data_IF_433019168503
#
_entry.id   IF_433019168503
#
_cell.length_a   1.000
_cell.length_b   1.000
_cell.length_c   1.000
_cell.angle_alpha   90.00
_cell.angle_beta   90.00
_cell.angle_gamma   90.00
#
_symmetry.space_group_name_H-M   'P 1'
#
loop_
_entity.id
_entity.type
_entity.pdbx_description
1 polymer ?
#
# COMPACT_ATOMS: atom_id res chain seq x y z
N UNK A 1 -28.55 -18.28 15.61
CA UNK A 1 -28.33 -16.86 15.76
C UNK A 1 -27.07 -15.91 16.37
N UNK A 2 -25.88 -16.38 15.47
CA UNK A 2 -24.50 -16.52 16.09
C UNK A 2 -24.04 -14.88 16.73
N UNK A 3 -23.77 -14.97 17.90
CA UNK A 3 -23.70 -13.93 18.65
C UNK A 3 -22.34 -12.85 18.32
N UNK A 4 -22.65 -12.03 17.33
CA UNK A 4 -21.47 -11.09 16.93
C UNK A 4 -20.47 -10.70 17.93
N UNK A 5 -19.68 -11.16 18.23
CA UNK A 5 -18.22 -10.57 19.04
C UNK A 5 -18.01 -9.14 18.46
N UNK A 6 -18.20 -8.24 19.67
CA UNK A 6 -18.11 -6.64 20.25
C UNK A 6 -16.66 -6.64 19.54
N UNK A 7 -16.32 -5.42 18.45
CA UNK A 7 -14.96 -5.05 18.43
C UNK A 7 -14.38 -4.33 19.41
N UNK A 8 -14.23 -4.29 20.48
CA UNK A 8 -13.59 -3.75 21.49
C UNK A 8 -12.15 -4.33 21.48
N UNK A 9 -11.59 -4.56 21.15
CA UNK A 9 -10.00 -5.08 21.01
C UNK A 9 -9.00 -4.35 20.11
N UNK A 10 -8.92 -2.83 21.26
CA UNK A 10 -7.85 -2.59 20.35
C UNK A 10 -6.24 -3.00 20.78
N UNK A 11 -6.18 -4.08 21.52
CA UNK A 11 -5.09 -4.99 21.10
C UNK A 11 -4.94 -5.63 19.89
N UNK A 12 -3.71 -4.97 19.72
CA UNK A 12 -3.06 -6.12 18.68
C UNK A 12 -3.28 -5.90 16.53
N UNK A 13 -3.43 -4.57 15.98
CA UNK A 13 -3.79 -4.96 14.92
C UNK A 13 -2.25 -5.59 14.37
N UNK A 14 -0.89 -6.04 14.97
CA UNK A 14 0.16 -6.71 14.30
C UNK A 14 -0.39 -8.12 13.98
N UNK A 15 -1.11 -8.85 15.26
CA UNK A 15 -1.85 -10.25 15.03
C UNK A 15 -3.03 -10.17 13.71
N UNK A 16 -3.52 -9.13 13.91
CA UNK A 16 -4.80 -8.96 13.23
C UNK A 16 -4.26 -8.94 11.74
N UNK A 17 -3.18 -8.20 11.07
CA UNK A 17 -2.96 -8.39 9.54
C UNK A 17 -3.00 -9.87 9.13
N UNK A 18 -2.40 -10.56 9.91
CA UNK A 18 -1.75 -11.86 9.47
C UNK A 18 -3.09 -12.92 8.79
N UNK A 19 -3.80 -12.43 10.60
CA UNK A 19 -5.06 -13.44 10.20
C UNK A 19 -5.84 -13.09 9.31
N UNK A 20 -6.04 -11.65 9.08
CA UNK A 20 -7.05 -11.19 7.90
C UNK A 20 -6.36 -11.73 6.33
N UNK A 21 -5.32 -11.74 6.33
CA UNK A 21 -4.63 -11.91 5.21
C UNK A 21 -4.65 -13.44 5.14
N UNK A 22 -4.69 -14.16 5.75
CA UNK A 22 -5.06 -15.26 5.74
C UNK A 22 -6.04 -16.15 5.61
N UNK A 23 -6.95 -15.79 6.26
CA UNK A 23 -8.79 -15.50 6.02
C UNK A 23 -8.99 -15.23 4.85
N UNK A 24 -8.78 -14.34 4.06
CA UNK A 24 -8.99 -13.33 2.94
C UNK A 24 -7.86 -14.72 1.57
N UNK A 25 -7.23 -15.21 2.01
CA UNK A 25 -6.67 -16.19 0.34
C UNK A 25 -6.99 -17.58 0.57
N UNK A 26 -7.85 -17.43 1.55
CA UNK A 26 -7.85 -19.12 2.21
C UNK A 26 -9.70 -19.19 2.03
N UNK A 27 -10.22 -18.37 2.12
CA UNK A 27 -11.83 -18.26 1.41
C UNK A 27 -11.98 -18.26 -0.03
N UNK A 28 -12.47 -19.40 -0.90
CA UNK A 28 -12.62 -19.10 -2.03
C UNK A 28 -12.97 -18.04 -2.53
N UNK A 29 -14.34 -17.77 -2.20
CA UNK A 29 -15.37 -15.94 -1.86
C UNK A 29 -14.30 -15.20 -2.16
N UNK A 30 -13.40 -14.84 -2.10
CA UNK A 30 -12.34 -13.80 -1.88
C UNK A 30 -10.99 -13.97 -3.19
N UNK A 31 -11.07 -15.04 -3.87
CA UNK A 31 -10.31 -15.12 -5.04
C UNK A 31 -10.10 -14.13 -6.25
N UNK A 32 -11.25 -14.05 -6.55
CA UNK A 32 -11.38 -12.43 -7.17
C UNK A 32 -10.06 -11.32 -7.07
N UNK A 33 -10.06 -11.36 -5.45
CA UNK A 33 -9.52 -10.24 -4.43
C UNK A 33 -7.77 -10.82 -4.33
N UNK A 34 -7.54 -12.05 -3.83
CA UNK A 34 -6.74 -12.60 -3.51
C UNK A 34 -6.60 -14.10 -3.22
N UNK A 35 -6.01 -14.99 -4.10
CA UNK A 35 -5.54 -16.21 -3.64
C UNK A 35 -4.48 -16.96 -3.14
N UNK A 36 -4.29 -17.92 -2.84
CA UNK A 36 -2.94 -18.89 -2.97
C UNK A 36 -2.61 -18.95 -4.15
N UNK A 37 -1.36 -19.12 -4.46
CA UNK A 37 -0.52 -19.39 -5.79
C UNK A 37 -0.93 -21.00 -6.35
N UNK A 38 -0.35 -22.07 -6.90
CA UNK A 38 -0.74 -23.21 -7.11
C UNK A 38 -0.36 -23.76 -5.95
N UNK A 39 0.67 -23.89 -5.13
CA UNK A 39 1.68 -24.64 -4.78
C UNK A 39 1.54 -24.38 -3.31
N UNK A 40 0.56 -23.53 -2.86
CA UNK A 40 0.42 -22.66 -1.80
C UNK A 40 1.10 -22.81 -0.81
N UNK A 41 2.52 -22.02 -1.36
CA UNK A 41 3.85 -21.38 -0.35
C UNK A 41 4.00 -19.95 -0.72
N UNK A 42 2.95 -19.10 -1.28
CA UNK A 42 2.61 -17.92 -1.60
C UNK A 42 1.47 -17.34 -1.90
N UNK A 43 1.06 -16.13 -1.89
CA UNK A 43 -0.09 -15.72 -2.10
C UNK A 43 -0.22 -14.41 -2.94
N UNK A 44 -1.39 -14.41 -4.35
CA UNK A 44 -1.04 -13.51 -5.01
C UNK A 44 -2.38 -12.14 -4.94
N UNK A 45 -2.32 -11.39 -4.85
CA UNK A 45 -3.24 -10.46 -4.96
C UNK A 45 -3.49 -9.63 -6.35
N UNK A 46 -4.78 -9.48 -6.65
CA UNK A 46 -5.18 -9.66 -7.68
C UNK A 46 -6.05 -8.14 -7.62
N UNK A 47 -6.37 -7.67 -6.45
CA UNK A 47 -7.15 -6.27 -6.77
C UNK A 47 -6.79 -5.15 -5.72
N UNK A 48 -5.42 -4.88 -5.75
CA UNK A 48 -4.94 -4.40 -4.40
C UNK A 48 -5.65 -3.23 -3.76
N UNK A 49 -6.34 -2.59 -4.04
CA UNK A 49 -6.90 -1.62 -3.49
C UNK A 49 -7.92 -2.57 -2.51
N UNK A 50 -8.78 -3.16 -2.99
CA UNK A 50 -9.87 -4.54 -2.32
C UNK A 50 -9.19 -5.15 -1.00
N UNK A 51 -7.95 -5.44 -1.70
CA UNK A 51 -7.24 -6.06 -0.51
C UNK A 51 -7.01 -5.27 0.58
N UNK A 52 -6.21 -4.01 0.38
CA UNK A 52 -5.99 -3.24 1.29
C UNK A 52 -7.13 -2.75 2.31
N UNK A 53 -8.51 -2.41 1.51
CA UNK A 53 -9.54 -2.25 2.09
C UNK A 53 -10.21 -3.23 3.24
N UNK A 54 -9.91 -4.67 2.71
CA UNK A 54 -10.42 -5.94 3.37
C UNK A 54 -9.16 -5.95 5.05
N UNK A 55 -8.34 -6.10 4.17
CA UNK A 55 -6.98 -6.15 5.54
C UNK A 55 -6.11 -5.30 6.17
N UNK A 56 -6.58 -4.09 6.02
CA UNK A 56 -5.41 -3.13 6.70
C UNK A 56 -6.60 -2.04 6.73
N UNK A 57 -8.44 -2.08 6.69
CA UNK A 57 -9.26 -1.16 7.01
C UNK A 57 -8.42 0.38 6.36
N UNK A 58 -7.70 0.72 5.98
CA UNK A 58 -7.26 2.19 5.12
C UNK A 58 -7.47 2.28 3.94
N UNK A 59 -7.62 3.90 4.13
CA UNK A 59 -8.04 4.76 2.54
C UNK A 59 -7.25 4.53 1.56
N UNK A 60 -7.62 4.42 0.01
CA UNK A 60 -6.69 4.27 -1.48
C UNK A 60 -5.19 4.76 -0.87
N UNK A 61 -5.23 6.00 -0.49
CA UNK A 61 -3.80 6.83 -0.05
C UNK A 61 -2.51 5.94 0.34
N UNK A 62 -3.14 4.76 0.68
CA UNK A 62 -2.70 3.62 1.76
C UNK A 62 -2.03 2.75 1.53
N UNK A 63 -2.35 2.39 -0.01
CA UNK A 63 -2.35 1.44 -1.00
C UNK A 63 -0.65 0.89 -1.14
N UNK A 64 0.05 2.18 -1.45
CA UNK A 64 1.46 2.22 -1.68
C UNK A 64 2.80 1.90 -0.40
N UNK A 65 1.71 1.64 0.57
CA UNK A 65 2.46 1.39 1.98
C UNK A 65 1.86 -0.51 2.00
N UNK A 66 1.77 -0.90 1.27
CA UNK A 66 1.59 -2.63 1.33
C UNK A 66 2.82 -3.59 1.33
N UNK A 67 3.54 -2.97 -0.06
CA UNK A 67 4.68 -3.59 -0.11
C UNK A 67 6.03 -3.90 1.71
N UNK A 68 5.80 -2.35 2.32
CA UNK A 68 6.42 -2.11 3.42
C UNK A 68 5.87 -2.82 4.44
N UNK A 69 4.98 -2.78 5.25
CA UNK A 69 4.36 -3.52 5.49
C UNK A 69 4.48 -4.92 5.99
N UNK A 70 4.19 -5.55 4.29
CA UNK A 70 4.74 -6.95 4.29
C UNK A 70 6.07 -7.15 4.26
N UNK A 71 7.12 -6.49 3.67
CA UNK A 71 8.13 -6.36 3.82
C UNK A 71 8.82 -6.45 5.89
N UNK A 72 7.78 -5.52 6.27
CA UNK A 72 7.91 -5.86 8.13
C UNK A 72 7.85 -7.12 8.56
N UNK A 73 6.48 -7.86 8.33
CA UNK A 73 6.35 -9.46 8.42
C UNK A 73 7.23 -10.32 7.91
N UNK A 74 8.45 -10.12 7.20
CA UNK A 74 9.10 -10.81 6.44
C UNK A 74 8.90 -11.09 5.60
N UNK A 75 7.40 -11.05 4.48
CA UNK A 75 7.21 -11.37 3.27
C UNK A 75 8.12 -10.51 2.16
N UNK A 76 8.46 -11.91 1.10
CA UNK A 76 9.32 -11.49 0.13
C UNK A 76 8.64 -11.55 -1.32
N UNK A 77 9.33 -11.03 -2.14
CA UNK A 77 8.32 -10.44 -2.73
C UNK A 77 8.84 -11.47 -4.17
N UNK A 78 7.92 -12.08 -5.01
CA UNK A 78 7.81 -13.70 -5.41
C UNK A 78 7.64 -13.29 -7.11
N UNK A 79 6.47 -12.66 -7.07
CA UNK A 79 6.34 -12.46 -8.43
C UNK A 79 6.64 -11.45 -9.46
N UNK A 80 6.95 -11.65 -10.55
CA UNK A 80 6.92 -10.18 -11.68
C UNK A 80 6.86 -9.04 -11.32
N UNK A 81 7.40 -8.23 -12.25
CA UNK A 81 7.12 -7.03 -12.03
C UNK A 81 5.30 -5.98 -12.19
N UNK A 82 4.46 -7.11 -12.91
CA UNK A 82 2.95 -6.97 -13.08
C UNK A 82 2.34 -8.07 -11.65
N UNK A 83 2.68 -8.93 -10.81
CA UNK A 83 2.22 -9.75 -10.53
C UNK A 83 2.50 -9.29 -8.77
N UNK A 84 1.39 -9.03 -8.07
CA UNK A 84 1.46 -8.85 -6.68
C UNK A 84 1.75 -10.04 -5.47
N UNK A 85 2.51 -10.79 -5.91
CA UNK A 85 2.60 -12.47 -5.42
C UNK A 85 3.84 -12.31 -4.03
N UNK A 86 3.48 -12.50 -3.12
CA UNK A 86 4.64 -12.63 -1.96
C UNK A 86 4.36 -14.17 -1.29
N UNK A 87 5.86 -14.17 -0.58
CA UNK A 87 5.92 -15.64 0.01
C UNK A 87 6.40 -15.30 1.00
N UNK A 88 6.14 -16.43 2.46
CA UNK A 88 6.98 -16.57 3.67
C UNK A 88 6.99 -17.82 4.02
N UNK A 89 7.75 -17.89 4.42
CA UNK A 89 8.18 -19.85 5.12
C UNK A 89 6.81 -20.30 6.09
N UNK A 90 6.82 -19.30 6.59
CA UNK A 90 5.75 -19.61 8.08
C UNK A 90 4.09 -18.97 7.46
N UNK A 91 3.95 -18.85 6.67
CA UNK A 91 2.58 -18.37 5.56
C UNK A 91 2.00 -18.94 4.68
N UNK A 92 1.69 -20.52 4.76
CA UNK A 92 1.52 -21.31 4.04
C UNK A 92 -0.28 -21.87 3.84
N UNK A 93 -0.24 -22.43 2.85
CA UNK A 93 -2.15 -22.97 2.65
C UNK A 93 -2.45 -24.13 3.81
N UNK A 94 -3.41 -24.20 4.72
CA UNK A 94 -3.72 -25.35 5.56
C UNK A 94 -2.89 -25.00 6.59
N UNK A 95 -1.92 -24.49 6.74
CA UNK A 95 -0.69 -24.58 8.39
C UNK A 95 -0.63 -22.85 8.78
N UNK A 96 -2.01 -22.46 8.95
CA UNK A 96 -2.20 -21.00 9.69
C UNK A 96 -0.91 -21.33 11.10
N UNK A 97 -1.04 -22.24 12.12
CA UNK A 97 -0.39 -22.46 13.46
C UNK A 97 1.32 -21.50 12.68
N UNK A 98 1.38 -22.06 11.80
CA UNK A 98 3.34 -21.29 11.67
C UNK A 98 3.21 -19.72 11.55
N UNK A 99 2.19 -19.32 10.88
CA UNK A 99 2.06 -17.60 11.37
C UNK A 99 3.08 -16.82 12.74
N UNK A 100 2.35 -17.91 14.06
CA UNK A 100 3.07 -17.33 15.20
C UNK A 100 4.49 -17.13 15.19
N UNK A 101 5.14 -17.82 14.50
CA UNK A 101 6.86 -17.61 14.17
C UNK A 101 7.31 -16.30 13.08
N UNK A 102 6.20 -15.76 12.71
CA UNK A 102 6.28 -14.58 11.68
C UNK A 102 6.57 -13.28 12.99
N UNK A 103 7.64 -12.33 12.53
CA UNK A 103 7.43 -11.27 13.27
C UNK A 103 6.58 -10.60 13.05
N UNK A 104 6.20 -9.84 14.59
CA UNK A 104 5.28 -9.04 14.58
C UNK A 104 6.26 -7.65 14.94
N UNK A 105 6.13 -6.64 13.93
CA UNK A 105 6.98 -5.36 14.01
C UNK A 105 5.81 -4.32 14.71
N UNK A 106 6.67 -3.82 15.58
CA UNK A 106 5.49 -2.45 15.70
C UNK A 106 5.45 -1.74 14.96
N UNK A 107 4.27 -2.10 14.27
CA UNK A 107 3.45 -1.57 12.78
C UNK A 107 2.97 -0.39 13.58
N UNK A 108 2.04 0.22 15.20
CA UNK A 108 1.69 0.99 15.08
C UNK A 108 2.58 2.38 15.53
N UNK A 109 3.77 2.39 15.82
CA UNK A 109 4.60 3.11 15.71
C UNK A 109 5.20 3.32 14.44
N UNK A 110 5.70 2.17 13.38
CA UNK A 110 5.91 2.72 12.07
C UNK A 110 5.05 3.07 11.20
N UNK A 111 3.59 2.59 11.34
CA UNK A 111 2.29 3.45 10.60
C UNK A 111 2.39 4.65 11.10
N UNK A 112 1.84 4.92 12.27
CA UNK A 112 1.40 6.12 12.78
C UNK A 112 2.90 7.52 12.25
N UNK A 113 3.69 6.95 12.33
CA UNK A 113 4.94 7.98 11.66
C UNK A 113 5.07 8.01 10.56
N UNK A 114 5.06 6.46 9.37
CA UNK A 114 5.04 6.10 7.83
C UNK A 114 3.37 7.56 7.66
N UNK A 115 2.57 7.42 7.98
CA UNK A 115 1.12 8.57 7.95
C UNK A 115 1.51 9.81 7.91
N UNK A 116 1.92 9.84 9.17
CA UNK A 116 2.37 11.57 9.10
C UNK A 116 3.84 11.86 8.03
N UNK A 117 4.49 10.93 8.05
CA UNK A 117 5.36 10.89 6.70
C UNK A 117 5.10 11.44 5.71
N UNK A 118 3.82 10.44 4.91
CA UNK A 118 3.18 10.56 4.21
C UNK A 118 2.53 11.77 3.92
N UNK A 119 1.93 12.59 5.14
CA UNK A 119 0.90 13.59 4.99
C UNK A 119 2.30 14.79 5.14
N UNK A 120 3.17 14.87 5.06
CA UNK A 120 4.07 15.67 5.14
C UNK A 120 4.65 15.91 3.57
N UNK A 121 4.81 14.92 2.89
CA UNK A 121 5.46 14.54 1.59
C UNK A 121 4.26 14.93 0.97
N UNK A 122 3.19 14.79 1.36
CA UNK A 122 2.05 14.72 -0.53
C UNK A 122 1.69 16.24 -0.23
N UNK A 123 1.81 16.77 1.44
CA UNK A 123 2.30 18.63 1.47
C UNK A 123 3.07 18.98 0.88
N UNK A 124 4.14 19.06 1.19
CA UNK A 124 5.38 19.06 0.23
C UNK A 124 5.21 18.66 -0.96
N UNK A 125 4.88 17.95 -1.93
CA UNK A 125 4.48 17.53 -3.62
C UNK A 125 3.90 18.38 -3.74
N UNK A 126 2.52 18.45 -3.58
CA UNK A 126 1.19 19.84 -3.80
C UNK A 126 2.44 21.23 -3.29
N UNK A 127 3.00 21.76 -2.92
CA UNK A 127 3.72 22.78 -2.72
C UNK A 127 4.64 23.03 -4.11
N UNK A 128 5.45 22.05 -4.26
CA UNK A 128 6.13 21.62 -5.36
C UNK A 128 5.51 22.51 -6.75
N UNK A 129 4.50 21.37 -6.68
CA UNK A 129 3.66 21.30 -7.99
C UNK A 129 2.80 22.49 -8.72
N UNK A 130 2.14 23.25 -7.37
CA UNK A 130 2.20 24.95 -7.63
C UNK A 130 3.13 25.62 -7.66
N UNK A 131 4.11 25.79 -7.20
CA UNK A 131 5.75 26.82 -7.96
C UNK A 131 6.07 25.96 -9.22
N UNK A 132 5.83 24.77 -9.46
CA UNK A 132 6.28 24.23 -10.65
C UNK A 132 5.30 24.88 -11.98
N UNK A 133 3.92 25.08 -11.63
CA UNK A 133 3.34 25.56 -12.61
C UNK A 133 3.44 27.17 -12.86
N UNK A 134 3.97 27.96 -12.07
CA UNK A 134 4.27 29.22 -11.60
C UNK A 134 5.53 29.69 -12.70
N UNK A 135 6.57 28.82 -12.40
CA UNK A 135 7.39 29.13 -13.32
C UNK A 135 7.37 28.54 -15.11
N UNK A 136 6.61 27.00 -14.97
CA UNK A 136 6.15 27.30 -16.31
C UNK A 136 4.89 28.56 -16.83
N UNK A 137 4.56 29.18 -16.51
CA UNK A 137 4.10 30.14 -16.21
C UNK A 137 4.73 31.31 -17.04
N UNK A 138 5.48 32.05 -15.98
CA UNK A 138 6.57 32.75 -16.29
C UNK A 138 7.85 32.40 -17.39
N UNK A 139 8.44 31.39 -17.71
CA UNK A 139 8.62 30.92 -18.68
C UNK A 139 7.87 30.98 -20.47
N UNK A 140 6.49 31.05 -20.29
CA UNK A 140 5.68 30.92 -21.46
C UNK A 140 5.64 32.76 -21.66
N UNK A 141 5.24 33.37 -20.51
CA UNK A 141 5.27 34.99 -20.77
C UNK A 141 6.34 35.50 -21.35
N UNK A 142 7.89 34.81 -20.82
CA UNK A 142 9.24 35.39 -21.26
C UNK A 142 9.47 34.98 -22.99
N UNK A 143 8.99 33.78 -23.17
CA UNK A 143 9.22 33.47 -24.54
C UNK A 143 8.24 34.42 -25.69
N UNK A 144 6.94 34.69 -25.08
CA UNK A 144 5.60 35.45 -25.17
C UNK A 144 6.66 36.81 -25.95
N UNK A 145 7.43 37.42 -25.01
CA UNK A 145 7.97 38.62 -25.14
C UNK A 145 9.36 38.97 -26.00
N UNK A 146 9.90 37.54 -26.24
CA UNK A 146 11.06 38.27 -26.82
C UNK A 146 10.84 37.43 -28.33
N UNK A 147 9.50 37.02 -28.60
CA UNK A 147 9.04 36.93 -30.15
C UNK A 147 8.62 38.21 -30.34
N UNK A 148 8.06 38.95 -29.20
CA UNK A 148 7.44 40.58 -29.98
C UNK A 148 8.16 41.27 -30.20
N UNK A 149 9.50 41.06 -29.03
CA UNK A 149 10.80 41.80 -29.19
C UNK A 149 11.34 42.39 -30.28
N UNK A 150 11.72 40.93 -30.88
CA UNK A 150 12.19 40.89 -32.48
C UNK A 150 11.55 41.30 -33.81
N UNK A 151 10.17 42.17 -33.43
CA UNK A 151 9.05 42.76 -34.63
C UNK A 151 10.07 44.09 -34.40
N UNK A 152 10.45 44.88 -33.45
CA UNK A 152 10.00 46.13 -33.13
C UNK A 152 11.62 46.92 -33.52
N UNK A 153 12.26 45.63 -34.09
CA UNK A 153 13.81 46.60 -34.05
C UNK A 153 14.22 46.73 -35.72
N UNK A 154 12.67 46.61 -36.54
CA UNK A 154 13.08 47.26 -37.95
C UNK A 154 12.43 48.60 -38.68
#
# INVERSE_FOLDING_TARGET
MQRIRRLDDDRNIDDYFLTRAYNMVDIPMFDSIASWSQNGKSFIIWKLFEFNRHVLYTAEQYIALLPFVLSGYGFERVGSAEMYEYANDNFLRGQPQLMKNIPRPDLFITRASMINQIGRLAKEKDELLIELRKQELQVKELKYHLQHIGICKL
#
